data_IF_091719241805
#
_entry.id   IF_091719241805
#
_cell.length_a   1.000
_cell.length_b   1.000
_cell.length_c   1.000
_cell.angle_alpha   90.00
_cell.angle_beta   90.00
_cell.angle_gamma   90.00
#
_symmetry.space_group_name_H-M   'P 1'
#
loop_
_entity.id
_entity.type
_entity.pdbx_description
1 polymer ?
#
# COMPACT_ATOMS: atom_id res chain seq x y z
N UNK A 1 59.71 18.62 -45.99
CA UNK A 1 59.74 17.54 -47.33
C UNK A 1 58.91 16.74 -47.57
N UNK A 2 57.89 17.07 -48.50
CA UNK A 2 57.11 16.28 -49.38
C UNK A 2 56.34 15.03 -48.41
N UNK A 3 54.80 15.09 -48.89
CA UNK A 3 54.31 14.92 -49.95
C UNK A 3 54.35 13.32 -50.05
N UNK A 4 53.18 12.50 -50.11
CA UNK A 4 51.62 12.75 -50.83
C UNK A 4 51.22 11.29 -51.40
N UNK A 5 50.36 10.70 -51.28
CA UNK A 5 49.53 9.77 -51.99
C UNK A 5 49.13 8.52 -50.84
N UNK A 6 47.51 8.58 -50.58
CA UNK A 6 46.78 8.91 -51.15
C UNK A 6 46.41 7.44 -52.28
N UNK A 7 45.23 6.44 -52.05
CA UNK A 7 44.21 5.95 -53.00
C UNK A 7 42.89 5.83 -51.55
N UNK A 8 41.80 6.47 -51.05
CA UNK A 8 40.16 6.63 -51.72
C UNK A 8 40.01 5.17 -52.08
N UNK A 9 38.80 4.71 -51.66
CA UNK A 9 37.39 5.27 -51.65
C UNK A 9 36.54 3.96 -51.37
N UNK A 10 35.49 4.83 -50.08
CA UNK A 10 33.91 4.27 -50.56
C UNK A 10 33.20 4.76 -49.37
N UNK A 11 32.34 5.21 -50.03
CA UNK A 11 31.18 6.61 -49.63
C UNK A 11 29.79 5.51 -48.51
N UNK A 12 28.94 6.32 -47.92
CA UNK A 12 28.00 6.09 -48.32
C UNK A 12 27.69 5.37 -46.99
N UNK A 13 27.23 5.41 -45.45
CA UNK A 13 25.73 5.98 -45.56
C UNK A 13 25.79 7.42 -44.59
N UNK A 14 25.45 8.71 -44.94
CA UNK A 14 24.50 9.16 -43.89
C UNK A 14 23.14 8.06 -44.02
N UNK A 15 22.70 8.01 -42.79
CA UNK A 15 21.11 7.36 -42.60
C UNK A 15 20.84 7.58 -40.71
N UNK A 16 20.33 8.76 -41.25
CA UNK A 16 19.29 8.97 -39.39
C UNK A 16 20.39 8.73 -38.63
N UNK A 17 20.68 10.07 -37.80
CA UNK A 17 20.28 10.29 -36.31
C UNK A 17 18.66 10.27 -36.18
N UNK A 18 18.01 8.88 -35.83
CA UNK A 18 16.62 8.84 -35.33
C UNK A 18 17.26 9.16 -34.02
N UNK A 19 17.08 10.45 -33.38
CA UNK A 19 16.77 10.69 -31.97
C UNK A 19 15.38 10.14 -31.86
N UNK A 20 15.40 8.77 -31.08
CA UNK A 20 14.47 8.14 -30.36
C UNK A 20 13.32 9.21 -30.05
N UNK A 21 12.58 9.64 -30.22
CA UNK A 21 11.42 10.71 -29.93
C UNK A 21 11.46 9.85 -28.31
N UNK A 22 10.88 10.58 -26.97
CA UNK A 22 11.12 9.90 -25.76
C UNK A 22 9.79 9.18 -25.87
N UNK A 23 9.96 7.40 -26.37
CA UNK A 23 8.45 6.88 -26.16
C UNK A 23 8.00 7.07 -24.85
N UNK A 24 6.28 7.43 -24.72
CA UNK A 24 5.61 7.74 -23.83
C UNK A 24 6.31 7.12 -22.34
N UNK A 25 6.30 8.09 -21.57
CA UNK A 25 6.92 8.20 -20.33
C UNK A 25 6.41 6.59 -19.91
N UNK A 26 7.57 5.72 -19.09
CA UNK A 26 7.67 4.62 -19.00
C UNK A 26 6.84 4.47 -17.63
N UNK A 27 5.66 3.91 -17.98
CA UNK A 27 4.83 3.78 -16.57
C UNK A 27 5.90 2.77 -15.88
N UNK A 28 6.19 3.25 -14.72
CA UNK A 28 6.77 2.78 -13.54
C UNK A 28 5.84 1.72 -12.91
N UNK A 29 6.01 0.36 -13.35
CA UNK A 29 5.33 -0.88 -12.34
C UNK A 29 6.28 -1.45 -11.18
N UNK A 30 5.30 -0.82 -9.76
CA UNK A 30 6.34 -1.39 -8.68
C UNK A 30 5.63 -2.82 -8.35
N UNK A 31 6.53 -3.82 -8.12
CA UNK A 31 5.92 -5.39 -7.72
C UNK A 31 6.49 -5.61 -6.30
N UNK A 32 5.09 -5.75 -5.40
CA UNK A 32 5.89 -5.33 -3.99
C UNK A 32 4.67 -7.18 -3.11
N UNK A 33 5.98 -8.01 -2.58
CA UNK A 33 5.66 -9.27 -1.91
C UNK A 33 5.16 -8.84 -0.86
N UNK A 34 3.98 -9.52 -0.07
CA UNK A 34 3.56 -9.27 1.44
C UNK A 34 2.97 -9.60 2.14
N UNK A 35 2.13 -10.09 3.03
CA UNK A 35 1.44 -10.72 3.80
C UNK A 35 -0.04 -10.40 4.15
N UNK A 36 -1.16 -10.87 3.52
CA UNK A 36 -2.62 -10.63 3.43
C UNK A 36 -2.32 -11.01 4.85
N UNK A 37 -3.88 -10.16 5.46
CA UNK A 37 -4.52 -10.27 6.87
C UNK A 37 -4.89 -11.79 7.04
N UNK A 38 -5.34 -12.60 6.53
CA UNK A 38 -5.13 -14.29 6.26
C UNK A 38 -3.74 -14.82 6.42
N UNK A 39 -3.04 -14.02 6.64
CA UNK A 39 -1.44 -14.79 6.80
C UNK A 39 -0.60 -15.56 5.66
N UNK A 40 -1.54 -15.27 4.41
CA UNK A 40 -0.71 -15.69 3.17
C UNK A 40 0.08 -14.72 2.81
N UNK A 41 1.17 -15.04 2.30
CA UNK A 41 2.04 -14.55 1.08
C UNK A 41 1.38 -14.05 -0.10
N UNK A 42 1.51 -12.56 -0.46
CA UNK A 42 0.75 -12.41 -1.59
C UNK A 42 1.82 -11.18 -2.27
N UNK A 43 0.94 -11.28 -3.67
CA UNK A 43 2.20 -9.73 -4.26
C UNK A 43 1.13 -9.22 -5.05
N UNK A 44 1.81 -7.47 -5.16
CA UNK A 44 0.46 -5.95 -5.40
C UNK A 44 1.74 -5.90 -6.53
N UNK A 45 0.51 -5.10 -7.22
CA UNK A 45 1.25 -4.70 -8.84
C UNK A 45 1.14 -2.84 -8.52
N UNK A 46 1.91 -2.19 -8.04
CA UNK A 46 1.38 -0.57 -8.21
C UNK A 46 1.78 -0.12 -9.57
N UNK A 47 1.11 0.69 -10.56
CA UNK A 47 0.93 1.59 -12.01
C UNK A 47 0.63 2.87 -10.66
N UNK A 48 1.82 4.01 -11.32
CA UNK A 48 1.47 5.16 -11.46
C UNK A 48 0.51 5.81 -12.37
N UNK A 49 -0.33 6.59 -12.60
CA UNK A 49 -0.92 7.28 -13.61
C UNK A 49 -0.72 8.70 -13.45
N UNK A 50 0.14 9.27 -14.05
CA UNK A 50 0.20 11.28 -13.78
C UNK A 50 -0.72 11.53 -14.41
N UNK A 51 -2.38 11.51 -13.49
CA UNK A 51 -3.52 11.99 -14.21
C UNK A 51 -3.77 14.22 -13.27
N UNK A 52 -3.15 14.85 -14.22
CA UNK A 52 -3.12 16.39 -13.92
C UNK A 52 -4.19 17.06 -13.26
N UNK A 53 -5.63 16.11 -13.56
CA UNK A 53 -7.10 16.83 -12.84
C UNK A 53 -7.13 16.58 -11.29
N UNK A 54 -6.47 15.90 -10.61
CA UNK A 54 -6.73 15.36 -9.08
C UNK A 54 -5.25 15.91 -8.34
N UNK A 55 -4.16 16.85 -9.10
CA UNK A 55 -3.50 17.33 -8.09
C UNK A 55 -3.85 18.36 -7.53
N UNK A 56 -4.66 18.80 -7.59
CA UNK A 56 -5.15 20.07 -7.04
C UNK A 56 -6.30 19.87 -5.96
N UNK A 57 -6.72 18.27 -5.82
CA UNK A 57 -7.59 17.73 -4.79
C UNK A 57 -7.38 17.56 -3.41
N UNK A 58 -8.19 17.95 -2.42
CA UNK A 58 -7.65 16.96 -1.22
C UNK A 58 -6.71 16.47 -0.74
N UNK A 59 -7.40 14.95 -1.41
CA UNK A 59 -6.91 13.65 -1.37
C UNK A 59 -6.24 13.65 -2.70
N UNK A 60 -5.41 13.86 -3.59
CA UNK A 60 -5.40 13.25 -4.76
C UNK A 60 -5.01 12.07 -5.03
N UNK A 61 -5.47 11.60 -6.22
CA UNK A 61 -5.00 10.34 -7.18
C UNK A 61 -3.91 10.01 -7.42
N UNK A 62 -3.00 8.82 -7.08
CA UNK A 62 -1.98 8.52 -7.21
C UNK A 62 -1.37 7.50 -8.39
N UNK A 63 -2.67 6.55 -8.75
CA UNK A 63 -2.43 5.76 -9.90
C UNK A 63 -3.53 4.29 -9.42
N UNK A 64 -3.01 2.94 -9.92
CA UNK A 64 -4.12 2.16 -9.23
C UNK A 64 -2.68 1.35 -8.91
N UNK A 65 -3.49 0.14 -7.79
CA UNK A 65 -3.11 -0.99 -7.50
C UNK A 65 -3.72 -2.09 -7.75
N UNK A 66 -3.07 -3.13 -8.38
CA UNK A 66 -3.17 -4.20 -8.77
C UNK A 66 -3.36 -5.57 -7.98
N UNK A 67 -3.92 -6.13 -7.57
CA UNK A 67 -4.18 -7.37 -6.09
C UNK A 67 -4.22 -8.68 -6.92
N UNK A 68 -2.83 -8.83 -7.65
CA UNK A 68 -2.42 -10.01 -8.13
C UNK A 68 -3.31 -11.31 -7.65
N UNK A 69 -3.28 -11.79 -6.64
CA UNK A 69 -4.45 -12.78 -5.67
C UNK A 69 -5.63 -12.83 -6.27
N UNK A 70 -6.05 -12.01 -6.45
CA UNK A 70 -7.47 -11.00 -6.47
C UNK A 70 -8.53 -11.39 -7.71
N UNK A 71 -7.49 -10.60 -8.44
CA UNK A 71 -7.62 -10.47 -10.08
C UNK A 71 -8.58 -8.81 -9.95
N UNK A 72 -8.21 -8.29 -8.75
CA UNK A 72 -8.77 -6.70 -8.38
C UNK A 72 -7.91 -6.03 -8.76
N UNK A 73 -8.32 -5.19 -9.21
CA UNK A 73 -7.66 -3.18 -9.61
C UNK A 73 -8.34 -2.45 -9.07
N UNK A 74 -7.53 -2.17 -7.71
CA UNK A 74 -8.42 -0.40 -7.32
C UNK A 74 -7.38 0.73 -7.57
N UNK A 75 -8.08 2.29 -7.06
CA UNK A 75 -7.77 3.27 -7.38
C UNK A 75 -6.49 3.53 -6.05
N UNK A 76 -5.83 4.27 -6.62
CA UNK A 76 -5.11 4.81 -5.25
C UNK A 76 -4.48 6.03 -5.36
N UNK A 77 -4.98 6.35 -3.80
CA UNK A 77 -4.46 7.49 -3.23
C UNK A 77 -3.63 8.78 -2.52
N UNK A 78 -3.24 9.71 -2.18
CA UNK A 78 -2.35 10.14 -1.30
C UNK A 78 -2.65 10.82 -0.04
N UNK A 79 -3.27 10.52 0.70
CA UNK A 79 -3.63 10.78 2.03
C UNK A 79 -2.78 11.66 2.57
N UNK A 80 -1.42 10.99 2.72
CA UNK A 80 0.17 11.75 3.24
C UNK A 80 1.02 12.07 2.26
N UNK A 81 1.70 12.89 2.18
CA UNK A 81 3.06 12.90 1.34
C UNK A 81 3.76 11.85 1.51
N UNK A 82 4.00 11.35 0.02
CA UNK A 82 4.79 9.89 0.28
C UNK A 82 3.67 8.45 1.16
N UNK A 83 2.84 8.79 0.89
CA UNK A 83 1.90 7.09 1.42
C UNK A 83 0.95 6.86 0.09
N UNK A 84 1.53 5.74 -0.37
CA UNK A 84 0.10 5.29 -1.63
C UNK A 84 -1.00 4.66 -0.76
N UNK A 85 -2.24 5.23 -0.67
CA UNK A 85 -3.50 4.68 0.21
C UNK A 85 -4.29 4.12 -0.54
N UNK A 86 -4.87 2.80 -0.82
CA UNK A 86 -6.18 2.20 -1.06
C UNK A 86 -7.16 2.27 -0.30
N UNK A 87 -8.26 2.93 -0.83
CA UNK A 87 -9.46 2.49 0.29
C UNK A 87 -10.57 1.75 -0.31
N UNK A 88 -11.18 0.61 0.03
CA UNK A 88 -12.06 -0.68 -0.48
C UNK A 88 -13.34 -0.58 0.01
N UNK A 89 -14.44 -0.51 -0.32
CA UNK A 89 -15.78 -1.04 0.51
C UNK A 89 -16.68 -1.61 -0.66
N UNK A 90 -17.31 -3.07 -0.44
CA UNK A 90 -17.98 -3.93 -1.46
C UNK A 90 -17.45 -3.86 -3.03
N UNK A 91 -16.00 -4.20 -2.92
CA UNK A 91 -15.26 -4.53 -3.90
C UNK A 91 -15.08 -3.15 -5.15
N UNK A 92 -14.93 -2.14 -4.36
CA UNK A 92 -15.26 -0.97 -5.35
C UNK A 92 -14.03 0.28 -4.65
N UNK A 93 -13.22 1.05 -5.17
CA UNK A 93 -11.98 1.90 -4.54
C UNK A 93 -13.45 3.71 -4.05
N UNK A 94 -12.66 4.04 -3.46
CA UNK A 94 -13.45 4.73 -2.32
C UNK A 94 -12.09 6.25 -3.16
N UNK A 95 -12.91 7.14 -3.58
CA UNK A 95 -12.53 8.33 -3.53
C UNK A 95 -13.23 9.75 -2.38
N UNK A 96 -12.49 9.71 -1.62
CA UNK A 96 -12.58 11.08 -0.52
C UNK A 96 -13.14 11.67 -0.98
N UNK A 97 -12.85 12.31 -2.32
CA UNK A 97 -13.25 14.05 -2.44
C UNK A 97 -14.69 13.85 -3.24
N UNK A 98 -15.63 12.21 -3.29
CA UNK A 98 -16.28 12.21 -4.09
C UNK A 98 -17.51 11.83 -2.43
N UNK A 99 -19.07 12.89 -2.82
CA UNK A 99 -19.85 13.02 -1.52
C UNK A 99 -20.46 11.15 -2.00
N UNK A 100 -20.75 10.75 -2.72
CA UNK A 100 -21.47 9.86 -2.96
C UNK A 100 -20.32 8.55 -2.14
N UNK A 101 -19.27 8.57 -2.45
CA UNK A 101 -18.04 7.66 -2.00
C UNK A 101 -18.09 7.57 -0.52
N UNK A 102 -18.17 8.82 0.60
CA UNK A 102 -17.75 9.18 1.26
C UNK A 102 -19.17 8.28 2.58
N UNK A 103 -20.49 8.81 1.68
CA UNK A 103 -21.59 7.80 2.03
C UNK A 103 -21.73 6.36 1.86
N UNK A 104 -21.27 5.90 0.92
CA UNK A 104 -21.01 4.76 1.21
C UNK A 104 -20.15 4.13 2.15
N UNK A 105 -19.06 4.73 2.23
CA UNK A 105 -17.79 4.61 3.53
C UNK A 105 -19.14 4.60 4.96
N UNK A 106 -19.86 5.76 4.74
CA UNK A 106 -20.36 5.63 5.79
C UNK A 106 -21.45 4.58 6.71
N UNK A 107 -21.69 3.90 4.97
CA UNK A 107 -23.08 2.89 5.38
C UNK A 107 -22.35 1.49 5.45
N UNK A 108 -21.12 1.31 5.05
CA UNK A 108 -20.32 0.19 4.91
C UNK A 108 -20.42 -0.51 6.01
N UNK A 109 -20.65 -1.91 5.84
CA UNK A 109 -20.25 -3.01 7.27
C UNK A 109 -18.85 -3.74 7.38
N UNK A 110 -18.12 -3.32 6.01
CA UNK A 110 -16.33 -3.89 5.52
C UNK A 110 -15.83 -2.59 5.15
N UNK A 111 -15.08 -2.19 5.66
CA UNK A 111 -14.04 -1.58 5.12
C UNK A 111 -12.29 -1.95 5.07
N UNK A 112 -11.87 -1.90 3.62
CA UNK A 112 -10.73 -2.45 3.40
C UNK A 112 -9.89 -0.95 3.29
N UNK A 113 -8.46 -1.29 3.78
CA UNK A 113 -7.62 0.12 3.76
C UNK A 113 -6.27 -0.59 3.59
N UNK A 114 -5.06 -0.26 3.02
CA UNK A 114 -4.06 -0.02 2.23
C UNK A 114 -3.11 1.04 2.59
N UNK A 115 -2.13 0.74 3.11
CA UNK A 115 -1.17 1.73 3.17
C UNK A 115 0.38 1.09 3.04
N UNK A 116 0.60 1.95 1.47
CA UNK A 116 2.15 1.14 1.50
C UNK A 116 2.88 2.56 0.98
N UNK A 117 4.12 2.04 1.90
CA UNK A 117 5.55 3.35 1.86
C UNK A 117 6.77 2.18 1.76
N UNK A 118 8.16 2.77 1.21
CA UNK A 118 9.14 1.97 1.23
C UNK A 118 9.50 1.19 2.46
N UNK A 119 9.08 1.14 3.29
CA UNK A 119 9.93 0.86 4.34
C UNK A 119 8.27 -0.31 5.42
N UNK A 120 6.95 -0.01 4.64
CA UNK A 120 5.98 -0.66 5.10
C UNK A 120 4.56 -0.97 4.23
N UNK A 121 4.33 -2.01 4.29
CA UNK A 121 2.67 -2.32 3.83
C UNK A 121 1.83 -2.71 4.58
N UNK A 122 1.08 -1.96 5.02
CA UNK A 122 -0.17 -2.32 5.75
C UNK A 122 -1.74 -2.59 5.04
N UNK A 123 -2.31 -3.68 5.49
CA UNK A 123 -3.71 -4.27 5.22
C UNK A 123 -4.46 -4.18 5.99
N UNK A 124 -5.43 -3.62 6.28
CA UNK A 124 -6.45 -3.27 7.05
C UNK A 124 -7.89 -3.80 6.76
N UNK A 125 -8.85 -4.56 7.33
CA UNK A 125 -10.12 -4.98 7.33
C UNK A 125 -10.64 -4.64 8.54
N UNK A 126 -11.65 -3.92 8.24
CA UNK A 126 -12.25 -3.13 9.53
C UNK A 126 -13.88 -3.99 8.95
N UNK A 127 -14.76 -4.09 10.11
CA UNK A 127 -15.47 -5.10 10.15
C UNK A 127 -16.75 -4.65 11.08
N UNK A 128 -17.96 -4.73 10.80
CA UNK A 128 -19.04 -4.50 11.95
C UNK A 128 -20.30 -5.88 11.66
N UNK A 129 -21.09 -5.39 12.58
CA UNK A 129 -22.34 -6.27 12.43
C UNK A 129 -23.57 -5.56 11.43
N UNK A 130 -23.66 -4.23 11.93
CA UNK A 130 -24.26 -3.29 11.14
C UNK A 130 -23.44 -2.06 9.79
N UNK A 131 -22.82 -0.84 10.62
CA UNK A 131 -21.67 -0.34 9.55
C UNK A 131 -20.83 0.18 10.77
N UNK A 132 -19.73 -0.06 9.80
CA UNK A 132 -18.23 -0.56 10.50
C UNK A 132 -18.44 1.23 11.31
N UNK A 133 -18.78 2.89 10.80
CA UNK A 133 -18.63 4.05 11.31
C UNK A 133 -19.93 4.30 12.36
N UNK A 134 -21.22 3.61 12.02
CA UNK A 134 -22.39 4.00 12.88
C UNK A 134 -21.75 2.89 14.28
N UNK A 135 -21.22 1.73 14.50
CA UNK A 135 -21.08 0.95 15.24
C UNK A 135 -19.71 1.70 16.94
N UNK A 136 -18.76 1.94 15.45
CA UNK A 136 -17.75 2.84 15.76
C UNK A 136 -18.13 4.25 16.54
N UNK A 137 -18.66 4.82 16.35
CA UNK A 137 -19.23 6.13 16.91
C UNK A 137 -20.23 6.15 18.00
N UNK A 138 -21.28 4.98 17.95
CA UNK A 138 -21.99 4.62 19.11
C UNK A 138 -21.07 3.69 20.11
N UNK A 139 -20.05 3.79 20.08
CA UNK A 139 -18.93 2.99 20.72
C UNK A 139 -19.17 1.70 21.06
N UNK A 140 -19.54 0.77 19.99
CA UNK A 140 -19.71 -0.34 20.14
C UNK A 140 -18.70 -0.96 19.35
N UNK A 141 -17.73 -2.36 19.76
CA UNK A 141 -17.14 -2.67 19.03
C UNK A 141 -16.91 -3.01 18.00
N UNK A 142 -15.98 -2.67 16.68
CA UNK A 142 -15.59 -2.73 15.29
C UNK A 142 -14.39 -3.74 15.80
N UNK A 143 -14.82 -4.85 14.90
CA UNK A 143 -13.81 -5.81 14.84
C UNK A 143 -12.87 -5.80 13.70
N UNK A 144 -11.82 -5.67 14.07
CA UNK A 144 -10.38 -5.25 12.54
C UNK A 144 -9.32 -6.33 13.07
N UNK A 145 -8.86 -6.97 11.91
CA UNK A 145 -7.85 -7.52 11.00
C UNK A 145 -7.31 -6.70 10.43
N UNK A 146 -6.04 -6.66 10.66
CA UNK A 146 -4.75 -6.58 10.02
C UNK A 146 -3.39 -7.05 9.87
N UNK A 147 -2.76 -7.00 8.63
CA UNK A 147 -1.62 -7.16 8.89
C UNK A 147 -0.29 -6.25 8.41
N UNK A 148 0.43 -5.97 9.10
CA UNK A 148 1.15 -5.03 9.24
C UNK A 148 2.70 -5.58 8.19
N UNK A 149 3.29 -5.16 7.48
CA UNK A 149 4.78 -6.05 7.11
C UNK A 149 5.59 -4.65 6.92
N UNK A 150 6.73 -5.33 7.35
CA UNK A 150 8.34 -4.30 7.65
C UNK A 150 8.85 -5.03 6.76
N UNK A 151 9.21 -3.67 5.68
CA UNK A 151 10.46 -4.67 5.05
C UNK A 151 11.50 -4.67 5.78
N UNK A 152 12.39 -4.94 5.48
CA UNK A 152 14.06 -5.23 5.33
C UNK A 152 14.65 -4.65 4.60
N UNK A 153 16.47 -5.77 4.01
CA UNK A 153 17.05 -5.64 2.85
C UNK A 153 16.81 -6.76 2.20
N UNK A 154 17.18 -7.17 0.79
CA UNK A 154 16.76 -7.78 0.24
C UNK A 154 15.80 -8.52 0.11
N UNK A 155 14.61 -7.75 -0.72
CA UNK A 155 13.30 -8.71 0.04
C UNK A 155 13.20 -9.44 0.85
N UNK A 156 13.62 -8.97 1.87
CA UNK A 156 13.19 -10.07 3.25
C UNK A 156 12.26 -8.50 4.05
N UNK A 157 11.54 -9.45 4.76
CA UNK A 157 10.50 -8.83 5.91
C UNK A 157 9.86 -9.90 6.34
N UNK A 158 9.48 -9.12 7.47
CA UNK A 158 8.23 -10.09 8.90
C UNK A 158 7.37 -9.20 8.61
N UNK A 159 5.79 -9.51 9.11
CA UNK A 159 4.71 -9.57 9.55
C UNK A 159 4.34 -9.27 10.82
N UNK A 160 3.96 -8.06 11.61
CA UNK A 160 2.65 -8.38 12.26
C UNK A 160 1.50 -8.42 11.73
N UNK A 161 0.63 -9.56 12.21
CA UNK A 161 -0.81 -9.85 12.07
C UNK A 161 -1.37 -9.95 13.49
N UNK A 162 -2.80 -9.08 13.40
CA UNK A 162 -3.27 -8.34 14.87
C UNK A 162 -5.00 -9.09 13.93
N UNK A 163 -5.77 -9.54 15.13
CA UNK A 163 -6.53 -9.52 15.00
C UNK A 163 -7.00 -8.93 16.52
N UNK A 164 -8.48 -7.85 16.58
CA UNK A 164 -8.37 -7.25 17.44
C UNK A 164 -10.11 -6.22 17.88
N UNK A 165 -10.45 -5.92 18.66
CA UNK A 165 -12.22 -5.35 18.79
C UNK A 165 -11.55 -4.07 19.40
N UNK A 166 -11.98 -3.14 18.15
CA UNK A 166 -11.89 -1.29 18.65
C UNK A 166 -12.81 -0.89 19.58
N UNK A 167 -12.98 -0.16 20.34
CA UNK A 167 -13.88 0.97 21.04
C UNK A 167 -13.50 1.93 20.82
N UNK A 168 -14.27 2.58 20.48
CA UNK A 168 -14.17 4.21 20.05
C UNK A 168 -14.00 4.67 21.95
N UNK A 169 -13.20 5.41 21.87
CA UNK A 169 -12.23 6.64 23.39
C UNK A 169 -11.61 5.55 24.34
N UNK A 170 -11.76 4.25 23.95
CA UNK A 170 -11.70 3.07 24.93
C UNK A 170 -10.65 2.26 24.80
N UNK A 171 -9.60 2.02 23.64
CA UNK A 171 -8.78 1.61 22.43
C UNK A 171 -9.40 0.05 22.04
N UNK A 172 -8.59 -0.76 22.05
CA UNK A 172 -8.54 -2.17 21.51
C UNK A 172 -8.13 -3.27 22.49
N UNK A 173 -8.84 -4.05 22.21
CA UNK A 173 -8.95 -5.80 22.95
C UNK A 173 -8.64 -6.77 21.80
N UNK A 174 -7.01 -6.93 21.84
CA UNK A 174 -6.34 -7.74 21.11
C UNK A 174 -6.84 -9.54 21.45
N UNK A 175 -7.32 -9.95 20.08
CA UNK A 175 -7.81 -11.02 20.39
C UNK A 175 -7.02 -12.02 19.99
N UNK A 176 -6.41 -11.85 18.64
CA UNK A 176 -5.11 -12.44 18.60
C UNK A 176 -3.91 -11.96 17.56
N UNK A 177 -2.07 -12.49 18.20
CA UNK A 177 -1.34 -11.69 17.50
C UNK A 177 -0.38 -12.75 17.15
N UNK A 178 0.39 -12.17 15.95
CA UNK A 178 1.26 -13.37 15.46
C UNK A 178 2.91 -12.44 14.79
N UNK A 179 4.07 -12.98 14.21
CA UNK A 179 4.25 -12.70 13.76
C UNK A 179 4.74 -13.71 12.78
N UNK A 180 5.18 -13.15 11.23
CA UNK A 180 5.64 -14.04 10.24
C UNK A 180 6.33 -13.45 9.59
N UNK A 181 7.36 -14.25 8.78
CA UNK A 181 8.55 -13.81 8.60
C UNK A 181 9.12 -14.54 6.91
N UNK A 182 9.01 -13.59 6.24
CA UNK A 182 9.65 -14.19 4.92
C UNK A 182 11.11 -13.59 4.82
N UNK A 183 12.18 -14.50 5.41
CA UNK A 183 13.86 -14.06 5.36
C UNK A 183 14.68 -15.12 4.87
N UNK A 184 15.15 -15.11 4.37
CA UNK A 184 15.70 -16.46 4.08
C UNK A 184 16.93 -16.40 4.20
N UNK A 185 17.89 -15.26 5.15
CA UNK A 185 19.00 -15.65 5.76
C UNK A 185 19.05 -15.59 6.76
N UNK A 186 19.77 -16.70 7.59
CA UNK A 186 19.58 -16.86 9.13
C UNK A 186 19.83 -16.01 10.36
N UNK A 187 20.70 -15.22 9.49
CA UNK A 187 21.31 -14.01 10.57
C UNK A 187 20.20 -12.97 10.89
N UNK A 188 19.60 -12.84 9.79
CA UNK A 188 18.86 -11.47 9.55
C UNK A 188 17.11 -12.20 10.27
N UNK A 189 17.10 -13.43 10.25
CA UNK A 189 15.79 -14.00 10.92
C UNK A 189 16.52 -13.93 12.08
N UNK A 190 17.14 -14.36 12.77
CA UNK A 190 17.52 -14.42 14.37
C UNK A 190 17.27 -12.92 14.76
N UNK A 191 18.29 -11.99 13.68
CA UNK A 191 17.54 -10.75 14.40
C UNK A 191 16.05 -10.08 14.74
N UNK A 192 15.33 -10.63 13.69
CA UNK A 192 14.28 -10.06 13.37
C UNK A 192 13.29 -10.62 14.53
N UNK A 193 13.65 -12.05 15.04
CA UNK A 193 12.64 -12.93 15.87
C UNK A 193 13.37 -12.26 17.58
N UNK A 194 14.61 -11.78 17.18
CA UNK A 194 15.00 -11.48 18.73
C UNK A 194 14.46 -9.98 19.18
N UNK A 195 14.02 -9.38 17.83
CA UNK A 195 13.52 -8.25 17.74
C UNK A 195 12.23 -7.88 18.04
N UNK A 196 11.01 -9.41 17.62
CA UNK A 196 9.76 -9.23 17.49
C UNK A 196 9.26 -9.68 18.93
N UNK A 197 10.30 -10.40 19.55
CA UNK A 197 10.26 -11.01 21.46
C UNK A 197 10.04 -10.20 22.15
N UNK A 198 11.02 -9.78 22.09
CA UNK A 198 11.17 -8.21 22.83
C UNK A 198 9.96 -6.77 22.67
N UNK A 199 9.60 -7.08 21.62
CA UNK A 199 8.65 -6.01 21.10
C UNK A 199 7.16 -5.55 21.59
N UNK A 200 6.70 -5.98 22.59
CA UNK A 200 5.18 -5.89 22.86
C UNK A 200 5.08 -4.74 22.31
N UNK A 201 5.26 -3.38 21.89
CA UNK A 201 5.12 -1.91 22.00
C UNK A 201 4.46 -2.10 20.39
N UNK A 202 5.46 -2.66 19.60
CA UNK A 202 4.68 -2.68 18.19
C UNK A 202 3.21 -2.94 17.65
N UNK A 203 2.69 -3.91 18.27
CA UNK A 203 1.07 -4.32 18.47
C UNK A 203 0.56 -2.80 18.84
N UNK A 204 0.82 -2.55 20.01
CA UNK A 204 0.23 -1.49 20.22
C UNK A 204 0.20 -0.14 19.49
N UNK A 205 1.49 0.02 18.82
CA UNK A 205 1.74 0.98 18.14
C UNK A 205 0.82 0.81 16.88
N UNK A 206 1.01 -0.35 16.44
CA UNK A 206 -0.15 -0.45 15.41
C UNK A 206 -1.25 -0.29 15.37
N UNK A 207 -1.77 -0.82 16.54
CA UNK A 207 -3.78 -0.52 16.97
C UNK A 207 -3.91 0.66 17.16
N UNK A 208 -3.05 1.70 18.08
CA UNK A 208 -3.59 3.11 18.29
C UNK A 208 -3.19 4.01 16.86
N UNK A 209 -2.36 3.92 15.49
CA UNK A 209 -2.37 4.23 14.42
C UNK A 209 -3.84 3.91 13.83
N UNK A 210 -4.36 2.65 13.83
CA UNK A 210 -5.48 1.70 13.37
C UNK A 210 -6.81 3.02 13.98
N UNK A 211 -6.56 3.15 15.02
CA UNK A 211 -7.68 3.52 15.90
C UNK A 211 -8.11 5.21 15.88
N UNK A 212 -6.66 5.88 15.21
CA UNK A 212 -6.96 7.34 14.35
C UNK A 212 -7.44 7.24 13.40
N UNK A 213 -6.48 6.48 12.45
CA UNK A 213 -7.48 5.95 10.76
C UNK A 213 -9.17 5.84 10.77
N UNK A 214 -9.42 4.99 11.74
CA UNK A 214 -10.89 4.46 11.75
C UNK A 214 -11.67 5.77 12.13
N UNK A 215 -11.06 6.57 13.37
CA UNK A 215 -11.76 8.02 13.64
C UNK A 215 -11.67 9.09 12.69
N UNK A 216 -10.85 9.24 11.85
CA UNK A 216 -11.03 9.79 10.61
C UNK A 216 -11.23 9.70 9.21
N UNK A 217 -11.55 8.07 9.28
CA UNK A 217 -12.63 7.48 8.25
C UNK A 217 -14.15 7.96 8.59
N UNK A 218 -14.33 8.23 9.76
CA UNK A 218 -15.46 8.08 10.00
C UNK A 218 -16.24 9.22 10.32
N UNK A 219 -15.23 10.38 10.62
CA UNK A 219 -15.68 11.60 10.47
C UNK A 219 -15.56 12.58 9.84
N UNK A 220 -14.77 11.75 8.41
CA UNK A 220 -14.76 12.41 7.36
C UNK A 220 -16.23 13.05 6.56
#
# INVERSE_FOLDING_TARGET
MKNLAIFLLVAIFFSGCSQKSPSKKDEISIYVSYYEINGTKQRLQIKTVQNFVEQNASVPFFGVVNFLAEDKILNAYSLAKGTINVLEVNNSSINLNKSSDILALKKANEINFYEIRPDVLESVKFSSQNSVCGDFLLQKPVHVNVATNYYLRDDSFFASIIEANFFYKKGAKILKKEFVYNIAETKILEEAKEFTQKTKQLFLNDLQKLGRLLDILCTF
#
